data_IF_811476791640
#
_entry.id   IF_811476791640
#
_cell.length_a   1.000
_cell.length_b   1.000
_cell.length_c   1.000
_cell.angle_alpha   90.00
_cell.angle_beta   90.00
_cell.angle_gamma   90.00
#
_symmetry.space_group_name_H-M   'P 1'
#
loop_
_entity.id
_entity.type
_entity.pdbx_description
1 polymer ?
#
# COMPACT_ATOMS: atom_id res chain seq x y z
N UNK A 1 14.45 5.88 -15.97
CA UNK A 1 14.44 5.52 -13.88
C UNK A 1 13.13 4.92 -14.42
N UNK A 2 12.16 5.99 -14.10
CA UNK A 2 10.81 5.27 -13.37
C UNK A 2 10.20 4.24 -14.24
N UNK A 3 9.86 4.28 -15.62
CA UNK A 3 10.08 3.60 -16.24
C UNK A 3 11.15 2.04 -16.27
N UNK A 4 11.90 2.43 -16.21
CA UNK A 4 13.04 0.78 -15.71
C UNK A 4 13.14 0.22 -14.49
N UNK A 5 12.46 0.81 -13.67
CA UNK A 5 12.70 0.40 -12.36
C UNK A 5 10.98 -0.23 -11.91
N UNK A 6 9.49 0.56 -12.12
CA UNK A 6 8.65 0.05 -12.36
C UNK A 6 8.19 -1.60 -12.82
N UNK A 7 8.91 -1.46 -13.93
CA UNK A 7 8.76 -2.89 -14.75
C UNK A 7 9.44 -3.94 -13.75
N UNK A 8 10.10 -3.94 -12.73
CA UNK A 8 11.00 -4.63 -12.18
C UNK A 8 9.89 -5.75 -11.43
N UNK A 9 8.53 -5.52 -10.45
CA UNK A 9 7.70 -5.86 -10.14
C UNK A 9 7.10 -7.02 -10.80
N UNK A 10 6.22 -6.29 -12.33
CA UNK A 10 6.03 -7.39 -13.74
C UNK A 10 7.32 -8.53 -13.52
N UNK A 11 7.81 -8.01 -14.40
CA UNK A 11 9.07 -9.30 -14.13
C UNK A 11 9.05 -10.06 -13.17
N UNK A 12 9.53 -9.97 -11.72
CA UNK A 12 9.30 -10.69 -10.97
C UNK A 12 8.21 -11.36 -10.50
N UNK A 13 7.24 -10.85 -10.96
CA UNK A 13 5.89 -11.72 -10.23
C UNK A 13 5.59 -12.77 -11.38
N UNK A 14 6.14 -12.57 -12.84
CA UNK A 14 5.61 -13.30 -13.74
C UNK A 14 6.12 -14.68 -13.60
N UNK A 15 5.44 -15.88 -14.41
CA UNK A 15 5.65 -17.34 -13.91
C UNK A 15 6.47 -17.60 -14.46
N UNK A 16 7.32 -17.32 -15.84
CA UNK A 16 8.57 -17.44 -16.22
C UNK A 16 9.68 -17.02 -15.66
N UNK A 17 9.49 -15.89 -14.63
CA UNK A 17 10.21 -15.42 -13.74
C UNK A 17 10.92 -16.48 -12.67
N UNK A 18 9.39 -16.85 -12.15
CA UNK A 18 9.24 -17.70 -11.07
C UNK A 18 9.43 -19.22 -11.27
N UNK A 19 9.64 -19.42 -12.42
CA UNK A 19 10.47 -20.78 -13.08
C UNK A 19 11.97 -21.10 -12.51
N UNK A 20 12.83 -20.06 -12.31
CA UNK A 20 14.25 -19.56 -12.05
C UNK A 20 14.41 -19.65 -10.07
N UNK A 21 13.29 -19.84 -10.05
CA UNK A 21 13.11 -20.10 -8.14
C UNK A 21 12.23 -20.71 -7.71
N UNK A 22 12.04 -21.98 -7.94
CA UNK A 22 11.08 -22.52 -7.60
C UNK A 22 11.02 -23.03 -6.19
N UNK A 23 12.02 -22.90 -5.04
CA UNK A 23 11.62 -22.71 -4.13
C UNK A 23 11.25 -21.73 -3.13
N UNK A 24 10.80 -20.65 -3.66
CA UNK A 24 10.42 -19.31 -3.49
C UNK A 24 11.62 -18.83 -2.17
N UNK A 25 13.02 -19.10 -2.69
CA UNK A 25 13.85 -18.44 -1.89
C UNK A 25 14.56 -17.03 -1.94
N UNK A 26 14.00 -16.11 -3.20
CA UNK A 26 14.33 -14.91 -3.09
C UNK A 26 15.51 -14.58 -3.77
N UNK A 27 16.12 -15.77 -4.28
CA UNK A 27 17.49 -15.44 -4.86
C UNK A 27 17.60 -16.03 -6.11
N UNK A 28 18.24 -15.15 -6.90
CA UNK A 28 18.45 -15.60 -9.02
C UNK A 28 19.51 -15.36 -9.19
N UNK A 29 20.42 -16.34 -10.28
CA UNK A 29 21.68 -15.54 -10.77
C UNK A 29 21.41 -14.45 -11.72
N UNK A 30 22.89 -13.57 -11.82
CA UNK A 30 22.98 -12.88 -12.95
C UNK A 30 22.13 -13.05 -14.39
N UNK A 31 22.73 -13.65 -14.26
CA UNK A 31 22.92 -14.40 -15.55
C UNK A 31 21.41 -14.65 -16.04
N UNK A 32 20.55 -15.58 -15.12
CA UNK A 32 19.07 -15.96 -15.15
C UNK A 32 18.15 -14.70 -15.31
N UNK A 33 18.66 -13.42 -14.23
CA UNK A 33 17.98 -12.59 -14.43
C UNK A 33 17.75 -11.75 -15.75
N UNK A 34 19.14 -11.71 -16.10
CA UNK A 34 19.65 -11.04 -17.65
C UNK A 34 18.76 -12.14 -18.62
N UNK A 35 18.71 -12.62 -18.45
CA UNK A 35 17.71 -13.98 -19.32
C UNK A 35 16.18 -13.68 -19.69
N UNK A 36 15.71 -13.72 -18.33
CA UNK A 36 14.37 -13.48 -17.95
C UNK A 36 14.07 -11.85 -18.77
N UNK A 37 15.02 -10.60 -18.12
CA UNK A 37 14.49 -9.32 -19.36
C UNK A 37 14.55 -9.38 -20.42
N UNK A 38 15.60 -10.00 -21.36
CA UNK A 38 15.79 -10.39 -22.49
C UNK A 38 14.74 -10.73 -23.30
N UNK A 39 13.88 -12.04 -22.88
CA UNK A 39 12.80 -12.47 -23.02
C UNK A 39 11.33 -12.03 -22.91
N UNK A 40 11.29 -11.16 -21.94
CA UNK A 40 9.96 -10.57 -21.79
C UNK A 40 10.13 -8.90 -23.00
N UNK A 41 11.53 -8.70 -23.35
CA UNK A 41 11.64 -7.02 -24.29
C UNK A 41 10.64 -6.34 -23.75
N UNK A 42 10.68 -5.93 -22.77
CA UNK A 42 10.08 -4.58 -22.33
C UNK A 42 11.66 -3.66 -21.75
N UNK A 43 12.82 -4.20 -22.45
CA UNK A 43 14.02 -3.64 -21.84
C UNK A 43 14.50 -3.56 -23.36
N UNK A 44 14.95 -2.69 -23.49
CA UNK A 44 16.81 -2.44 -23.69
C UNK A 44 17.80 -2.96 -23.32
N UNK A 45 18.76 -3.28 -24.40
CA UNK A 45 20.12 -3.47 -23.86
C UNK A 45 20.59 -2.89 -22.68
N UNK A 46 20.76 -1.66 -23.12
CA UNK A 46 21.37 -0.38 -21.95
C UNK A 46 20.90 -0.40 -20.71
N UNK A 47 19.17 -0.64 -20.79
CA UNK A 47 18.47 -1.04 -19.53
C UNK A 47 18.91 -1.86 -18.91
N UNK A 48 19.03 -3.19 -19.39
CA UNK A 48 19.75 -4.49 -18.89
C UNK A 48 21.18 -4.68 -18.30
N UNK A 49 22.20 -3.86 -19.26
CA UNK A 49 23.41 -3.33 -18.37
C UNK A 49 23.67 -2.80 -17.34
N UNK A 50 22.47 -1.44 -17.19
CA UNK A 50 22.70 -0.61 -16.25
C UNK A 50 21.52 -1.29 -14.90
N UNK A 51 20.93 -2.11 -15.47
CA UNK A 51 20.23 -2.62 -13.94
C UNK A 51 21.23 -3.80 -13.62
N UNK A 52 22.11 -4.82 -14.20
CA UNK A 52 22.56 -5.12 -13.69
C UNK A 52 24.22 -5.12 -13.13
N UNK A 53 24.27 -3.39 -13.62
CA UNK A 53 25.81 -3.13 -12.79
C UNK A 53 25.00 -2.08 -11.47
N UNK A 54 23.90 -2.53 -10.72
CA UNK A 54 23.17 -2.20 -10.02
C UNK A 54 22.99 -3.22 -9.40
N UNK A 55 23.37 -4.97 -9.14
CA UNK A 55 22.88 -5.99 -8.57
C UNK A 55 24.09 -6.26 -7.74
N UNK A 56 24.17 -5.92 -6.85
CA UNK A 56 25.63 -6.63 -5.65
C UNK A 56 25.09 -8.46 -5.44
N UNK A 57 25.94 -9.04 -6.53
CA UNK A 57 26.04 -10.07 -6.49
C UNK A 57 27.00 -11.44 -4.98
N UNK A 58 27.03 -12.18 -4.91
CA UNK A 58 27.98 -13.08 -4.25
C UNK A 58 28.67 -13.67 -4.61
N UNK A 59 30.03 -14.70 -4.49
CA UNK A 59 31.00 -15.37 -5.21
C UNK A 59 30.46 -16.40 -6.29
N UNK A 60 28.99 -16.47 -5.82
CA UNK A 60 28.31 -17.57 -6.79
C UNK A 60 27.40 -16.99 -8.43
N UNK A 61 27.94 -15.43 -8.44
CA UNK A 61 26.95 -14.87 -9.25
C UNK A 61 25.13 -14.54 -8.58
N UNK A 62 24.76 -14.82 -7.50
CA UNK A 62 23.89 -14.60 -7.05
C UNK A 62 22.97 -13.73 -6.08
N UNK A 63 22.16 -13.15 -5.98
CA UNK A 63 22.02 -12.31 -5.34
C UNK A 63 20.79 -12.02 -5.07
N UNK A 64 19.72 -11.63 -3.93
CA UNK A 64 18.58 -11.49 -3.39
C UNK A 64 17.52 -10.34 -4.43
N UNK A 65 16.79 -10.80 -4.98
CA UNK A 65 16.08 -9.85 -6.07
C UNK A 65 14.82 -9.33 -5.61
N UNK A 66 14.44 -10.08 -3.89
CA UNK A 66 13.37 -9.36 -3.48
C UNK A 66 13.80 -8.01 -2.61
N UNK A 67 15.15 -8.11 -2.41
CA UNK A 67 15.65 -7.10 -1.74
C UNK A 67 15.88 -5.92 -2.90
N UNK A 68 16.59 -6.29 -4.05
CA UNK A 68 17.09 -5.65 -5.04
C UNK A 68 15.37 -4.62 -5.24
N UNK A 69 14.67 -5.40 -5.41
CA UNK A 69 13.21 -5.12 -6.24
C UNK A 69 12.87 -3.87 -4.87
N UNK A 70 12.83 -4.45 -3.77
CA UNK A 70 12.48 -3.29 -2.39
C UNK A 70 13.41 -1.71 -2.46
N UNK A 71 14.17 -1.69 -2.80
CA UNK A 71 15.79 -1.01 -2.44
C UNK A 71 15.09 -0.17 -4.21
N UNK A 72 14.42 -0.37 -5.43
CA UNK A 72 14.86 0.07 -6.82
C UNK A 72 13.07 0.48 -6.61
N UNK A 73 12.29 -0.15 -6.69
CA UNK A 73 10.90 -0.47 -7.03
C UNK A 73 10.18 0.09 -6.17
N UNK A 74 10.16 0.43 -4.87
CA UNK A 74 9.29 1.24 -4.50
C UNK A 74 9.69 2.46 -4.37
N UNK A 75 11.11 3.10 -3.86
CA UNK A 75 11.36 4.56 -4.19
C UNK A 75 10.80 5.23 -5.37
N UNK A 76 10.90 3.79 -6.68
CA UNK A 76 10.52 4.36 -7.99
C UNK A 76 9.00 4.64 -7.81
N UNK A 77 8.12 3.83 -6.96
CA UNK A 77 6.93 3.56 -7.13
C UNK A 77 6.35 4.95 -6.54
N UNK A 78 6.62 5.36 -5.15
CA UNK A 78 6.94 6.46 -4.24
C UNK A 78 6.85 7.63 -4.72
N UNK A 79 8.18 7.77 -5.36
CA UNK A 79 8.00 9.38 -6.00
C UNK A 79 7.33 9.49 -7.37
N UNK A 80 7.21 8.42 -8.15
CA UNK A 80 6.53 7.88 -9.75
C UNK A 80 5.42 8.38 -9.86
N UNK A 81 4.26 7.96 -8.62
CA UNK A 81 3.12 8.57 -8.63
C UNK A 81 2.68 9.62 -8.20
N UNK A 82 3.33 10.93 -7.79
CA UNK A 82 3.56 12.01 -7.96
C UNK A 82 3.50 12.55 -9.07
N UNK A 83 4.75 12.07 -9.89
CA UNK A 83 4.60 13.04 -11.04
C UNK A 83 3.91 12.56 -11.87
N UNK A 84 3.17 10.93 -12.13
CA UNK A 84 2.18 10.93 -12.61
C UNK A 84 1.07 11.66 -12.55
N UNK A 85 0.80 12.15 -11.20
CA UNK A 85 -0.08 13.05 -10.68
C UNK A 85 -0.36 14.45 -11.22
N UNK A 86 0.89 15.00 -11.25
CA UNK A 86 1.39 16.08 -11.49
C UNK A 86 1.26 16.11 -13.51
N UNK A 87 1.51 15.27 -14.04
CA UNK A 87 1.49 15.33 -15.85
C UNK A 87 -0.08 15.00 -16.15
N UNK A 88 -0.71 14.53 -15.15
CA UNK A 88 -2.35 14.20 -15.75
C UNK A 88 -2.86 15.44 -15.06
N UNK A 89 -2.85 16.11 -13.89
CA UNK A 89 -3.32 17.24 -13.26
C UNK A 89 -2.57 18.76 -14.72
N UNK A 90 -1.81 18.35 -14.75
CA UNK A 90 -1.13 19.75 -15.87
C UNK A 90 -1.97 18.95 -17.37
N UNK A 91 -2.35 17.61 -18.14
CA UNK A 91 -2.68 18.08 -19.21
C UNK A 91 -4.01 18.02 -19.07
N UNK A 92 -4.75 17.57 -18.33
CA UNK A 92 -5.94 18.08 -18.08
C UNK A 92 -6.88 19.66 -17.52
N UNK A 93 -5.70 20.46 -17.35
CA UNK A 93 -5.63 22.04 -17.38
C UNK A 93 -4.78 22.37 -18.31
N UNK A 94 -4.21 22.25 -19.71
CA UNK A 94 -3.33 22.44 -20.52
C UNK A 94 -3.47 22.23 -22.13
N UNK A 95 -4.96 21.00 -22.03
CA UNK A 95 -5.28 19.98 -23.23
C UNK A 95 -4.61 20.30 -24.69
N UNK A 96 -4.18 21.98 -24.81
CA UNK A 96 -3.91 22.61 -25.94
C UNK A 96 -2.08 22.50 -26.54
N UNK A 97 -1.37 22.71 -25.07
CA UNK A 97 -0.33 22.78 -24.92
C UNK A 97 0.48 21.63 -25.44
N UNK A 98 0.74 21.99 -27.26
CA UNK A 98 1.52 20.47 -27.72
C UNK A 98 3.29 20.12 -27.37
N UNK A 99 3.95 21.32 -26.27
CA UNK A 99 5.18 21.16 -25.47
C UNK A 99 4.46 20.19 -24.33
N UNK A 100 3.63 20.07 -24.08
CA UNK A 100 3.30 18.86 -22.55
C UNK A 100 2.85 17.69 -23.58
N UNK A 101 2.45 17.26 -24.72
CA UNK A 101 2.31 16.39 -25.25
C UNK A 101 3.58 15.28 -25.49
N UNK A 102 4.64 15.53 -25.74
CA UNK A 102 6.07 15.25 -25.65
C UNK A 102 6.70 14.47 -24.12
N UNK A 103 5.96 15.08 -23.09
CA UNK A 103 6.37 14.61 -21.83
C UNK A 103 5.45 13.43 -21.56
N UNK A 104 3.62 13.69 -21.97
CA UNK A 104 3.06 12.76 -22.02
C UNK A 104 3.38 11.56 -22.59
N UNK A 105 3.90 11.47 -23.31
CA UNK A 105 4.21 10.48 -24.72
C UNK A 105 5.94 9.76 -24.37
N UNK A 106 6.64 10.27 -23.63
CA UNK A 106 7.77 9.80 -22.83
C UNK A 106 7.37 9.25 -21.54
N UNK A 107 6.02 9.82 -21.04
CA UNK A 107 5.87 8.98 -19.33
C UNK A 107 4.49 7.68 -19.97
N UNK A 108 4.18 7.81 -20.63
CA UNK A 108 2.94 6.55 -21.06
C UNK A 108 3.14 5.36 -20.26
N UNK A 109 4.35 4.80 -20.25
CA UNK A 109 4.47 3.45 -19.48
C UNK A 109 4.23 4.04 -18.15
N UNK A 110 5.12 4.95 -17.52
CA UNK A 110 4.19 5.81 -16.20
C UNK A 110 3.60 5.92 -15.53
N UNK A 111 2.31 6.70 -16.09
CA UNK A 111 1.16 6.96 -16.66
C UNK A 111 0.23 5.46 -16.27
N UNK A 112 0.41 4.19 -17.04
CA UNK A 112 -0.54 3.35 -17.21
C UNK A 112 -0.03 2.21 -16.07
N UNK A 113 0.74 2.74 -15.41
CA UNK A 113 0.97 1.80 -14.54
C UNK A 113 1.07 2.39 -13.03
N UNK A 114 0.29 3.88 -13.18
CA UNK A 114 -0.29 4.28 -11.98
C UNK A 114 -1.79 4.43 -12.38
N UNK A 115 -2.64 4.65 -13.23
CA UNK A 115 -3.78 4.61 -13.65
C UNK A 115 -4.39 3.94 -12.69
N UNK A 116 -4.19 2.30 -12.15
CA UNK A 116 -4.79 1.75 -11.69
C UNK A 116 -5.63 2.50 -10.08
N UNK A 117 -4.00 2.90 -9.92
CA UNK A 117 -4.07 3.30 -8.33
C UNK A 117 -4.07 5.06 -8.14
N UNK A 118 -4.27 5.55 -9.08
CA UNK A 118 -4.84 6.76 -9.30
C UNK A 118 -6.24 7.48 -9.20
N UNK A 119 -6.91 7.60 -7.75
CA UNK A 119 -8.34 8.43 -7.56
C UNK A 119 -8.55 9.76 -8.00
N UNK A 120 -9.47 10.16 -8.61
CA UNK A 120 -9.86 11.55 -8.72
C UNK A 120 -11.11 11.59 -8.02
N UNK A 121 -11.45 12.67 -7.62
CA UNK A 121 -12.79 13.32 -7.34
C UNK A 121 -13.20 14.73 -7.53
N UNK A 122 -14.34 15.30 -7.51
CA UNK A 122 -14.27 16.95 -8.02
C UNK A 122 -15.36 16.77 -6.93
N UNK A 123 -15.04 18.53 -6.13
CA UNK A 123 -15.53 18.55 -5.15
C UNK A 123 -15.96 20.03 -5.25
N UNK A 124 -16.79 20.88 -4.56
CA UNK A 124 -16.96 22.27 -4.67
C UNK A 124 -16.18 22.87 -3.48
N UNK A 125 -15.23 24.08 -3.85
CA UNK A 125 -14.40 24.63 -3.24
C UNK A 125 -14.90 25.34 -2.42
N UNK A 126 -14.37 26.09 -1.39
CA UNK A 126 -15.09 27.49 -0.69
C UNK A 126 -15.13 28.53 -1.18
N UNK A 127 -14.63 28.76 -2.66
CA UNK A 127 -14.98 29.87 -3.80
C UNK A 127 -15.77 29.55 -4.70
N UNK A 128 -16.98 28.59 -4.21
CA UNK A 128 -17.97 28.08 -5.34
C UNK A 128 -17.62 27.51 -6.42
N UNK A 129 -16.44 27.04 -6.83
CA UNK A 129 -15.66 26.30 -7.87
C UNK A 129 -15.33 24.81 -7.75
N UNK A 130 -15.43 24.10 -8.88
CA UNK A 130 -15.11 22.31 -8.59
C UNK A 130 -13.84 22.63 -8.78
N UNK A 131 -13.15 21.90 -7.67
CA UNK A 131 -11.71 21.42 -7.40
C UNK A 131 -11.59 20.23 -7.69
N UNK A 132 -10.68 19.47 -8.22
CA UNK A 132 -10.15 18.16 -8.88
C UNK A 132 -9.33 18.03 -7.29
N UNK A 133 -9.65 16.53 -6.98
CA UNK A 133 -8.53 15.87 -5.65
C UNK A 133 -7.59 14.48 -6.55
N UNK A 134 -6.50 14.53 -6.37
CA UNK A 134 -5.98 13.29 -6.83
C UNK A 134 -5.32 12.90 -5.58
N UNK A 135 -5.41 11.32 -5.38
CA UNK A 135 -5.15 10.52 -4.08
C UNK A 135 -5.00 9.32 -4.62
N UNK A 136 -3.87 8.62 -3.88
CA UNK A 136 -3.28 7.25 -3.95
C UNK A 136 -4.79 6.26 -3.56
N UNK A 137 -5.19 4.83 -4.39
CA UNK A 137 -5.58 4.30 -4.22
C UNK A 137 -5.14 2.45 -3.48
N UNK A 138 -4.71 2.59 -2.64
CA UNK A 138 -3.73 1.39 -2.22
C UNK A 138 -4.43 -0.11 -2.96
N UNK A 139 -3.36 -0.81 -3.60
CA UNK A 139 -3.63 -2.60 -3.93
C UNK A 139 -4.68 -3.29 -2.90
N UNK A 140 -4.57 -2.94 -1.53
CA UNK A 140 -5.18 -4.06 -1.03
C UNK A 140 -6.66 -3.51 -0.64
N UNK A 141 -7.30 -2.28 -1.00
CA UNK A 141 -8.53 -1.64 -0.95
C UNK A 141 -9.06 -2.03 -2.28
N UNK A 142 -8.52 -1.81 -3.48
CA UNK A 142 -9.01 -2.12 -4.93
C UNK A 142 -9.41 -3.50 -4.61
N UNK A 143 -8.28 -4.57 -4.34
CA UNK A 143 -8.77 -5.83 -4.14
C UNK A 143 -9.90 -6.33 -3.26
N UNK A 144 -9.95 -5.86 -2.44
CA UNK A 144 -11.04 -5.79 -1.33
C UNK A 144 -12.66 -5.50 -1.96
N UNK A 145 -12.70 -4.44 -2.67
CA UNK A 145 -13.33 -3.68 -3.36
C UNK A 145 -13.96 -4.73 -4.68
N UNK A 146 -13.10 -5.50 -5.19
CA UNK A 146 -13.83 -6.28 -6.13
C UNK A 146 -13.68 -7.69 -5.52
N UNK A 147 -13.96 -8.40 -4.20
CA UNK A 147 -14.80 -9.08 -3.65
C UNK A 147 -16.48 -9.33 -4.37
N UNK A 148 -16.59 -10.34 -4.56
CA UNK A 148 -17.96 -11.03 -5.13
C UNK A 148 -19.10 -10.09 -3.81
N UNK A 149 -18.84 -10.60 -2.48
CA UNK A 149 -19.62 -9.66 -1.46
C UNK A 149 -19.85 -8.32 -1.81
N UNK A 150 -18.75 -7.74 -2.02
CA UNK A 150 -19.16 -6.42 -1.92
C UNK A 150 -19.22 -5.79 -3.41
N UNK A 151 -19.14 -6.56 -4.60
CA UNK A 151 -19.43 -6.32 -5.61
C UNK A 151 -21.33 -6.82 -6.00
N UNK A 152 -21.46 -7.53 -4.93
CA UNK A 152 -23.26 -7.37 -4.64
C UNK A 152 -23.87 -6.73 -3.52
N UNK A 153 -23.99 -6.66 -2.55
CA UNK A 153 -23.68 -5.05 -1.68
C UNK A 153 -23.93 -3.90 -2.58
N UNK A 154 -22.92 -3.61 -3.08
CA UNK A 154 -23.07 -2.57 -4.08
C UNK A 154 -24.26 -2.17 -5.05
N UNK A 155 -24.57 -3.61 -5.89
CA UNK A 155 -25.57 -3.63 -6.89
C UNK A 155 -26.97 -4.19 -5.94
N UNK A 156 -27.05 -4.36 -4.71
CA UNK A 156 -28.44 -4.01 -4.20
C UNK A 156 -28.42 -2.76 -3.52
N UNK A 157 -27.66 -1.85 -3.36
CA UNK A 157 -27.58 -0.68 -3.14
C UNK A 157 -28.01 0.23 -3.93
N UNK A 158 -27.30 0.22 -5.14
CA UNK A 158 -27.75 0.62 -6.38
C UNK A 158 -28.98 0.81 -6.55
N UNK A 159 -29.81 -0.78 -6.43
CA UNK A 159 -31.23 -0.51 -6.92
C UNK A 159 -32.44 -0.33 -6.01
N UNK A 160 -32.39 -0.90 -4.37
CA UNK A 160 -32.83 0.16 -3.25
C UNK A 160 -32.60 1.72 -3.59
N UNK A 161 -31.60 2.67 -3.86
CA UNK A 161 -31.54 4.05 -3.85
C UNK A 161 -32.51 4.57 -5.25
N UNK A 162 -32.23 3.88 -6.21
CA UNK A 162 -32.86 4.10 -7.67
C UNK A 162 -34.70 4.04 -7.49
N UNK A 163 -35.30 3.02 -6.67
CA UNK A 163 -36.18 2.59 -6.73
C UNK A 163 -36.98 3.12 -6.00
N UNK A 164 -36.58 3.46 -4.61
CA UNK A 164 -37.40 3.44 -3.32
C UNK A 164 -36.54 5.35 -2.69
N UNK A 165 -35.54 6.17 -3.20
CA UNK A 165 -35.21 6.99 -2.53
C UNK A 165 -35.76 8.27 -3.01
N UNK A 166 -36.06 8.80 -1.99
CA UNK A 166 -36.44 10.42 -2.31
C UNK A 166 -35.26 11.33 -2.37
N UNK A 167 -35.33 12.38 -3.31
CA UNK A 167 -33.69 13.13 -3.56
C UNK A 167 -33.20 14.05 -2.45
N UNK A 168 -33.99 13.98 -1.61
CA UNK A 168 -32.69 14.22 -0.34
C UNK A 168 -32.23 14.01 0.35
N UNK A 169 -32.58 12.97 0.57
CA UNK A 169 -31.87 11.48 1.28
C UNK A 169 -30.94 10.76 0.72
N UNK A 170 -30.92 10.90 -0.70
CA UNK A 170 -29.52 9.59 -1.44
C UNK A 170 -28.54 9.80 -0.90
N UNK A 171 -27.82 11.19 -0.96
CA UNK A 171 -26.60 11.24 0.12
C UNK A 171 -26.48 10.65 1.26
N UNK A 172 -27.55 11.24 2.34
CA UNK A 172 -27.52 10.37 3.38
C UNK A 172 -27.13 8.88 3.06
N UNK A 173 -27.74 8.23 2.07
CA UNK A 173 -28.17 6.39 2.37
C UNK A 173 -26.68 5.88 1.71
N UNK A 174 -25.64 6.81 0.78
CA UNK A 174 -24.86 6.75 0.25
C UNK A 174 -23.87 6.75 1.12
N UNK A 175 -23.70 7.76 1.54
CA UNK A 175 -22.30 8.11 2.72
C UNK A 175 -22.59 7.09 3.85
N UNK A 176 -23.41 6.21 4.40
CA UNK A 176 -23.83 5.33 5.31
C UNK A 176 -23.15 3.66 4.18
N UNK A 177 -24.01 3.57 3.46
CA UNK A 177 -22.96 2.56 2.77
C UNK A 177 -21.79 2.58 2.78
N UNK A 178 -20.92 4.00 2.16
CA UNK A 178 -19.85 3.66 2.43
C UNK A 178 -18.92 3.30 3.52
N UNK A 179 -19.51 3.66 5.23
CA UNK A 179 -19.42 3.73 6.20
C UNK A 179 -19.34 2.05 6.59
N UNK A 180 -20.85 1.51 5.95
CA UNK A 180 -20.63 0.44 6.26
C UNK A 180 -20.19 -0.71 5.79
N UNK A 181 -19.44 -0.35 4.00
CA UNK A 181 -18.72 -0.73 3.64
C UNK A 181 -17.30 -1.26 4.11
N UNK A 182 -16.68 0.21 4.59
CA UNK A 182 -15.70 0.23 5.44
C UNK A 182 -15.50 -1.29 6.89
N UNK A 183 -16.38 -0.99 7.30
CA UNK A 183 -16.55 -1.85 8.19
C UNK A 183 -17.00 -3.45 8.15
N UNK A 184 -17.60 -3.69 7.09
CA UNK A 184 -17.36 -5.04 6.23
C UNK A 184 -16.16 -5.25 5.90
N UNK A 185 -15.06 -4.85 5.18
CA UNK A 185 -14.33 -4.46 4.75
C UNK A 185 -12.48 -5.27 5.56
N UNK A 186 -12.75 -4.30 6.52
CA UNK A 186 -12.09 -4.32 7.97
C UNK A 186 -12.34 -6.17 8.39
N UNK A 187 -13.54 -6.20 9.20
CA UNK A 187 -14.25 -7.60 9.18
C UNK A 187 -13.33 -8.77 8.52
N UNK A 188 -14.02 -8.93 6.92
CA UNK A 188 -13.54 -9.73 6.35
C UNK A 188 -11.86 -9.84 6.26
N UNK A 189 -10.78 -9.03 6.52
CA UNK A 189 -9.54 -8.96 6.61
C UNK A 189 -9.14 -10.10 7.45
N UNK A 190 -9.55 -9.69 9.23
CA UNK A 190 -9.43 -10.14 10.25
C UNK A 190 -10.05 -11.69 10.04
N UNK A 191 -10.88 -11.80 9.67
CA UNK A 191 -11.04 -13.43 9.51
C UNK A 191 -10.50 -14.36 8.45
N UNK A 192 -9.50 -13.55 7.32
CA UNK A 192 -9.08 -14.21 6.53
C UNK A 192 -7.75 -13.98 7.26
N UNK A 193 -7.10 -13.57 7.63
CA UNK A 193 -5.80 -13.78 8.62
C UNK A 193 -5.85 -14.78 9.89
N UNK A 194 -6.92 -14.86 10.26
CA UNK A 194 -7.43 -16.01 11.13
C UNK A 194 -7.07 -17.49 10.49
N UNK A 195 -7.62 -17.57 9.55
CA UNK A 195 -7.97 -19.15 8.65
C UNK A 195 -6.35 -19.61 8.10
N UNK A 196 -5.55 -18.40 8.07
CA UNK A 196 -3.85 -18.59 7.11
C UNK A 196 -3.07 -18.80 8.79
N UNK A 197 -3.74 -19.25 10.17
CA UNK A 197 -2.59 -19.15 10.99
C UNK A 197 -3.29 -20.79 11.46
N UNK A 198 -3.94 -21.28 10.80
CA UNK A 198 -4.18 -22.78 11.13
C UNK A 198 -3.32 -24.19 10.47
N UNK A 199 -1.64 -23.91 10.59
CA UNK A 199 -0.59 -24.60 11.09
C UNK A 199 -0.05 -24.66 12.48
N UNK A 200 -0.59 -26.19 13.14
CA UNK A 200 -0.32 -26.46 14.71
C UNK A 200 1.16 -26.44 14.83
N UNK A 201 1.46 -25.12 15.66
CA UNK A 201 2.62 -25.45 16.93
C UNK A 201 2.24 -24.66 18.00
N UNK A 202 2.14 -25.22 19.13
CA UNK A 202 1.47 -25.16 20.23
C UNK A 202 2.21 -24.11 20.78
N UNK A 203 1.42 -22.57 21.62
CA UNK A 203 1.54 -22.09 22.52
C UNK A 203 1.34 -20.41 22.69
N UNK A 204 -0.23 -20.67 22.60
CA UNK A 204 -0.73 -18.92 22.85
C UNK A 204 -1.73 -18.40 23.72
N UNK A 205 -1.92 -19.73 25.05
CA UNK A 205 -2.94 -18.85 26.11
C UNK A 205 -2.86 -17.25 26.49
N UNK A 206 -2.07 -17.05 26.27
CA UNK A 206 -1.53 -15.55 27.59
C UNK A 206 -1.94 -14.53 26.93
N UNK A 207 -2.26 -14.54 25.55
CA UNK A 207 -3.10 -12.84 25.32
C UNK A 207 -4.33 -12.38 25.63
N UNK A 208 -5.23 -13.40 25.95
CA UNK A 208 -6.44 -13.54 25.80
C UNK A 208 -7.25 -12.97 27.00
N UNK A 209 -6.27 -12.85 28.14
CA UNK A 209 -6.64 -12.08 29.53
C UNK A 209 -6.47 -10.65 29.58
N UNK A 210 -5.80 -9.70 28.84
CA UNK A 210 -5.19 -8.67 29.05
C UNK A 210 -6.15 -7.83 28.09
N UNK A 211 -7.26 -8.02 27.25
CA UNK A 211 -8.07 -6.94 26.71
C UNK A 211 -9.29 -6.76 27.25
N UNK A 212 -9.92 -7.68 28.17
CA UNK A 212 -11.38 -7.61 28.96
C UNK A 212 -11.43 -6.69 30.51
N UNK A 213 -10.15 -5.86 30.52
CA UNK A 213 -10.03 -5.56 31.56
C UNK A 213 -10.21 -3.89 31.63
N UNK A 214 -10.56 -3.10 30.23
CA UNK A 214 -10.34 -2.04 29.74
C UNK A 214 -12.18 -1.91 29.67
N UNK A 215 -13.14 -2.13 30.32
CA UNK A 215 -14.29 -1.74 29.93
C UNK A 215 -15.13 -2.11 30.76
N UNK A 216 -14.91 -1.60 32.15
CA UNK A 216 -15.02 -1.19 33.23
C UNK A 216 -15.09 0.06 34.25
N UNK A 217 -15.58 0.69 34.29
CA UNK A 217 -16.31 2.51 35.11
C UNK A 217 -15.14 3.47 34.41
N UNK A 218 -16.06 4.32 33.80
CA UNK A 218 -16.23 5.38 34.61
C UNK A 218 -17.68 6.49 33.35
N UNK A 219 -18.84 6.29 34.20
CA UNK A 219 -19.55 7.76 33.98
C UNK A 219 -19.53 8.28 34.88
N UNK A 220 -19.14 9.78 34.67
CA UNK A 220 -20.27 10.98 34.93
C UNK A 220 -18.56 12.27 34.43
N UNK A 221 -18.85 12.85 33.27
CA UNK A 221 -18.83 14.03 33.05
C UNK A 221 -18.73 14.63 31.80
N UNK A 222 -20.30 15.70 31.41
CA UNK A 222 -20.68 16.28 30.37
C UNK A 222 -19.50 16.35 29.76
N UNK A 223 -19.72 16.76 28.01
CA UNK A 223 -19.23 17.56 27.02
C UNK A 223 -19.91 17.10 25.93
N UNK A 224 -20.62 18.13 24.97
CA UNK A 224 -20.82 18.48 23.92
C UNK A 224 -20.12 18.12 23.14
N UNK A 225 -21.13 17.30 21.96
CA UNK A 225 -20.55 16.99 20.74
C UNK A 225 -18.74 17.01 20.16
N UNK A 226 -18.06 15.43 20.63
CA UNK A 226 -17.24 15.18 20.14
C UNK A 226 -17.57 14.80 19.29
N UNK A 227 -17.51 14.43 17.66
CA UNK A 227 -17.57 13.26 16.36
C UNK A 227 -16.44 12.40 16.64
N UNK A 228 -16.72 11.29 16.53
CA UNK A 228 -15.61 10.05 16.33
C UNK A 228 -14.62 10.56 15.84
N UNK A 229 -14.14 11.35 15.22
CA UNK A 229 -12.43 11.88 14.55
C UNK A 229 -11.83 12.25 15.71
N UNK A 230 -12.48 12.96 16.53
CA UNK A 230 -11.47 13.64 18.13
C UNK A 230 -11.20 12.25 18.74
N UNK A 231 -11.98 10.82 19.09
CA UNK A 231 -11.94 9.89 20.02
C UNK A 231 -10.55 9.55 19.37
N UNK A 232 -10.56 9.18 18.16
CA UNK A 232 -9.91 8.59 16.92
C UNK A 232 -7.98 9.09 17.01
N UNK A 233 -8.17 10.38 17.09
CA UNK A 233 -6.71 11.01 17.04
C UNK A 233 -6.46 11.68 18.73
N UNK A 234 -6.75 11.14 19.54
CA UNK A 234 -6.78 11.15 20.75
C UNK A 234 -6.37 9.25 21.12
N UNK A 235 -6.63 8.65 20.81
CA UNK A 235 -6.19 6.98 21.22
C UNK A 235 -4.75 6.71 20.12
N UNK A 236 -4.82 7.43 19.14
CA UNK A 236 -3.36 7.22 18.15
C UNK A 236 -2.52 7.79 19.25
N UNK A 237 -2.35 9.07 19.37
CA UNK A 237 -1.49 9.78 20.60
C UNK A 237 -0.97 9.38 21.73
N UNK A 238 -1.93 8.36 22.21
CA UNK A 238 -1.60 7.78 23.47
C UNK A 238 -0.68 6.57 23.25
N UNK A 239 -0.69 5.90 22.38
CA UNK A 239 -0.41 4.70 21.52
C UNK A 239 0.92 4.99 21.35
N UNK A 240 1.28 6.37 20.51
CA UNK A 240 2.88 6.96 19.95
C UNK A 240 3.54 7.12 21.41
N UNK A 241 2.71 7.55 22.57
CA UNK A 241 3.32 8.22 23.85
C UNK A 241 3.88 6.57 24.40
N UNK A 242 2.93 5.39 24.35
CA UNK A 242 3.74 4.11 24.80
C UNK A 242 5.01 3.93 24.10
N UNK A 243 4.51 3.74 22.96
CA UNK A 243 5.79 2.79 22.30
C UNK A 243 7.50 4.15 22.41
N UNK A 244 7.04 5.44 22.79
CA UNK A 244 8.56 6.46 22.98
C UNK A 244 8.76 5.88 24.55
N UNK A 245 8.14 5.42 25.21
CA UNK A 245 9.14 5.03 26.53
C UNK A 245 9.10 3.51 26.40
N UNK A 246 8.78 2.71 25.74
CA UNK A 246 9.68 1.47 25.49
C UNK A 246 10.80 1.34 24.75
N UNK A 247 10.96 2.39 23.89
CA UNK A 247 12.16 2.48 23.10
C UNK A 247 13.25 3.32 24.12
N UNK A 248 13.08 3.58 25.19
CA UNK A 248 14.14 4.66 26.07
C UNK A 248 14.81 4.22 27.16
N UNK A 249 16.31 4.00 27.22
CA UNK A 249 16.82 3.81 28.03
C UNK A 249 17.79 2.46 28.59
N UNK A 250 16.81 0.99 28.69
CA UNK A 250 17.15 -0.11 29.33
C UNK A 250 17.81 -1.11 28.25
N UNK A 251 17.09 -1.43 27.21
CA UNK A 251 17.91 -2.16 25.66
C UNK A 251 19.77 -1.59 25.24
N UNK A 252 19.29 -0.79 25.24
CA UNK A 252 20.91 -0.32 24.56
C UNK A 252 22.05 -0.29 25.67
N UNK A 253 21.69 -0.54 27.12
CA UNK A 253 23.01 -0.73 28.13
C UNK A 253 23.22 -2.25 28.49
N UNK A 254 22.17 -2.77 27.96
CA UNK A 254 22.80 -4.78 28.23
C UNK A 254 23.30 -5.00 27.02
N UNK A 255 23.40 -4.78 25.95
CA UNK A 255 23.91 -5.05 24.52
C UNK A 255 25.58 -4.25 24.31
N UNK A 256 25.58 -3.23 25.21
CA UNK A 256 27.16 -2.60 25.42
C UNK A 256 27.80 -3.91 26.46
N UNK A 257 27.37 -4.39 26.94
CA UNK A 257 28.24 -4.58 27.81
C UNK A 257 28.52 -6.30 27.81
N UNK A 258 27.90 -6.97 26.67
CA UNK A 258 27.98 -7.96 26.46
C UNK A 258 29.16 -7.98 25.00
N UNK A 259 29.11 -6.61 24.56
CA UNK A 259 30.41 -6.80 23.24
C UNK A 259 31.85 -6.67 24.07
N UNK A 260 31.53 -5.91 25.04
CA UNK A 260 33.01 -5.39 25.63
C UNK A 260 33.37 -6.84 26.48
N UNK A 261 32.84 -7.77 26.80
CA UNK A 261 33.61 -8.64 27.32
C UNK A 261 33.85 -10.22 26.20
N UNK A 262 33.47 -9.83 24.90
CA UNK A 262 34.05 -10.91 23.99
C UNK A 262 35.40 -10.11 23.09
N UNK A 263 36.31 -9.24 23.43
CA UNK A 263 37.23 -8.53 22.72
C UNK A 263 38.24 -8.58 23.70
N UNK A 264 38.17 -9.51 25.33
CA UNK A 264 39.67 -9.59 25.94
C UNK A 264 39.42 -11.12 26.11
N UNK A 265 39.84 -11.78 25.41
CA UNK A 265 41.08 -13.29 25.03
C UNK A 265 41.07 -13.04 23.80
#
# INVERSE_FOLDING_TARGET
FFDMFLKLKDLTTSDNFKEHDPDCKGVISKKEFQKSMESQKQYTQSEIEFLLSCVEADENDMFNYEEFVERFHEPAKDIGFNVAVLLTNLSEHMPHDSRLATFLDLAESVLSYFEPYLGRIEIMGGAKRIERVYFEISESSRTQWEKPQVKESKRQFIFDVVNEGGESEKMELFVNFCEDTIFEMQLASQISEQDATERPEDNEEEELHSLLDGLSEEEDASLESASAFTAACASVKKSMSNFRQMLTLKSMRKQFKKLKKLTIR
#
